data_IF_186802623952
#
_entry.id   IF_186802623952
#
_cell.length_a   1.000
_cell.length_b   1.000
_cell.length_c   1.000
_cell.angle_alpha   90.00
_cell.angle_beta   90.00
_cell.angle_gamma   90.00
#
_symmetry.space_group_name_H-M   'P 1'
#
loop_
_entity.id
_entity.type
_entity.pdbx_description
1 polymer ?
#
# COMPACT_ATOMS: atom_id res chain seq x y z
N UNK A 1 -16.32 6.52 23.58
CA UNK A 1 -15.17 6.73 23.76
C UNK A 1 -13.94 8.21 23.17
N UNK A 2 -14.03 8.60 24.14
CA UNK A 2 -12.87 10.21 24.10
C UNK A 2 -11.89 9.99 23.59
N UNK A 3 -11.96 10.74 22.28
CA UNK A 3 -10.60 11.13 21.43
C UNK A 3 -9.89 11.73 22.54
N UNK A 4 -8.79 11.10 22.63
CA UNK A 4 -7.71 11.53 24.05
C UNK A 4 -7.02 12.68 23.01
N UNK A 5 -6.70 14.22 23.38
CA UNK A 5 -5.95 15.09 22.42
C UNK A 5 -4.72 15.58 23.16
N UNK A 6 -3.74 15.66 22.08
CA UNK A 6 -2.88 16.04 23.15
C UNK A 6 -2.46 17.64 23.61
N UNK A 7 -2.16 17.36 24.99
CA UNK A 7 -2.04 18.76 25.06
C UNK A 7 -0.81 19.70 24.27
N UNK A 8 -0.39 20.78 24.58
CA UNK A 8 0.86 21.43 23.53
C UNK A 8 1.73 21.28 24.32
N UNK A 9 2.05 21.19 25.45
CA UNK A 9 3.10 20.51 26.14
C UNK A 9 3.89 19.09 26.15
N UNK A 10 3.03 17.90 25.39
CA UNK A 10 2.83 16.92 25.21
C UNK A 10 3.48 16.63 23.72
N UNK A 11 2.93 17.67 23.08
CA UNK A 11 3.63 17.62 21.74
C UNK A 11 4.56 17.90 21.69
N UNK A 12 5.40 19.17 22.49
CA UNK A 12 6.34 19.87 22.32
C UNK A 12 7.44 18.50 22.93
N UNK A 13 7.21 17.85 23.88
CA UNK A 13 7.68 16.65 24.29
C UNK A 13 8.07 15.60 23.84
N UNK A 14 6.71 15.20 22.70
CA UNK A 14 6.66 13.95 21.77
C UNK A 14 7.61 14.52 20.65
N UNK A 15 7.69 15.80 20.12
CA UNK A 15 8.61 15.82 19.06
C UNK A 15 10.14 15.72 19.02
N UNK A 16 10.25 15.84 20.30
CA UNK A 16 11.87 15.97 20.77
C UNK A 16 12.39 13.99 20.77
N UNK A 17 11.11 13.13 20.44
CA UNK A 17 11.48 11.84 20.78
C UNK A 17 12.01 11.45 19.41
N UNK A 18 13.21 10.86 19.19
CA UNK A 18 13.49 9.95 17.60
C UNK A 18 12.60 9.53 16.77
N UNK A 19 11.86 8.73 17.64
CA UNK A 19 11.15 7.54 16.95
C UNK A 19 10.05 8.44 16.19
N UNK A 20 9.58 10.03 16.69
CA UNK A 20 8.28 11.05 15.73
C UNK A 20 8.90 11.50 14.75
N UNK A 21 7.45 10.98 13.84
CA UNK A 21 7.56 11.97 12.52
C UNK A 21 7.61 13.21 12.59
N UNK A 22 6.10 12.97 13.13
CA UNK A 22 5.27 14.14 13.55
C UNK A 22 4.29 13.80 13.99
N UNK A 23 3.97 15.26 14.96
CA UNK A 23 2.83 14.97 16.26
C UNK A 23 2.13 16.33 15.91
N UNK A 24 0.50 16.39 16.47
CA UNK A 24 -0.05 17.03 16.55
C UNK A 24 -1.23 16.88 17.67
N UNK A 25 -2.18 17.69 18.14
CA UNK A 25 -3.28 18.05 18.96
C UNK A 25 -3.78 16.22 19.07
N UNK A 26 -4.26 16.11 17.42
CA UNK A 26 -5.02 15.12 17.07
C UNK A 26 -4.28 13.68 16.84
N UNK A 27 -3.21 13.73 16.46
CA UNK A 27 -2.16 12.11 16.58
C UNK A 27 -0.85 12.55 16.15
N UNK A 28 -0.62 11.11 16.21
CA UNK A 28 1.29 11.01 16.40
C UNK A 28 1.52 9.97 15.28
N UNK A 29 2.17 10.87 14.25
CA UNK A 29 3.19 9.20 13.23
C UNK A 29 4.30 9.57 13.57
N UNK A 30 5.02 7.94 13.30
CA UNK A 30 6.08 7.62 13.84
C UNK A 30 7.27 7.08 12.53
N UNK A 31 8.22 7.21 12.84
CA UNK A 31 9.38 7.11 11.72
C UNK A 31 9.47 5.45 11.46
N UNK A 32 10.00 5.51 10.27
CA UNK A 32 9.76 3.74 10.12
C UNK A 32 10.85 2.62 10.31
N UNK A 33 11.55 2.86 10.87
CA UNK A 33 12.85 2.28 11.86
C UNK A 33 12.09 2.26 13.10
N UNK A 34 11.47 2.96 13.58
CA UNK A 34 10.92 2.76 14.99
C UNK A 34 9.61 1.60 14.57
N UNK A 35 9.21 1.97 13.66
CA UNK A 35 7.82 0.77 13.46
C UNK A 35 8.60 -0.49 13.09
N UNK A 36 9.48 -0.85 12.30
CA UNK A 36 10.71 -2.33 12.02
C UNK A 36 11.11 -2.52 13.26
N UNK A 37 11.52 -2.21 14.05
CA UNK A 37 11.82 -1.80 15.83
C UNK A 37 10.73 -2.70 16.45
N UNK A 38 9.62 -2.00 16.66
CA UNK A 38 8.44 -2.85 16.66
C UNK A 38 8.22 -4.06 16.52
N UNK A 39 8.14 -4.58 15.65
CA UNK A 39 7.64 -5.69 15.08
C UNK A 39 8.86 -6.58 14.94
N UNK A 40 9.87 -6.38 15.01
CA UNK A 40 11.35 -6.81 15.57
C UNK A 40 10.97 -7.45 16.87
N UNK A 41 10.59 -6.91 18.13
CA UNK A 41 10.87 -6.93 19.24
C UNK A 41 9.49 -7.47 19.54
N UNK A 42 8.29 -7.28 18.99
CA UNK A 42 7.10 -7.91 19.05
C UNK A 42 7.08 -9.61 18.72
N UNK A 43 7.93 -9.80 17.60
CA UNK A 43 8.21 -10.71 17.05
C UNK A 43 9.05 -12.00 18.24
N UNK A 44 9.76 -11.30 18.93
CA UNK A 44 10.67 -11.67 20.09
C UNK A 44 9.66 -12.23 21.30
N UNK A 45 8.45 -11.72 21.09
CA UNK A 45 7.13 -11.87 22.48
C UNK A 45 6.72 -10.45 23.21
N UNK A 46 7.43 -9.85 23.29
CA UNK A 46 7.50 -8.42 23.84
C UNK A 46 6.05 -7.53 23.64
N UNK A 47 5.40 -7.13 24.82
CA UNK A 47 3.68 -6.51 24.63
C UNK A 47 4.16 -5.27 24.05
N UNK A 48 2.94 -5.17 23.32
CA UNK A 48 3.39 -3.12 22.42
C UNK A 48 3.57 -2.47 23.87
N UNK A 49 2.96 -1.93 24.63
CA UNK A 49 3.17 -1.20 25.66
C UNK A 49 4.21 -0.96 26.11
N UNK A 50 5.19 -2.11 26.26
CA UNK A 50 6.66 -2.49 26.78
C UNK A 50 7.81 -1.82 25.80
N UNK A 51 7.38 -1.95 24.43
CA UNK A 51 8.22 -1.52 23.02
C UNK A 51 8.25 -0.12 23.54
N UNK A 52 6.96 0.50 23.34
CA UNK A 52 6.73 1.65 23.53
C UNK A 52 7.64 2.29 24.57
N UNK A 53 7.42 2.07 26.06
CA UNK A 53 7.73 2.00 27.22
C UNK A 53 9.53 2.59 26.75
N UNK A 54 10.08 1.59 26.20
CA UNK A 54 11.49 1.33 26.01
C UNK A 54 11.96 2.05 24.88
N UNK A 55 11.63 2.63 24.12
CA UNK A 55 11.64 3.44 22.87
C UNK A 55 11.10 4.80 23.52
N UNK A 56 11.50 5.14 24.55
CA UNK A 56 10.89 6.25 25.29
C UNK A 56 9.38 7.10 25.53
N UNK A 57 8.31 6.51 24.83
CA UNK A 57 7.00 7.20 25.05
C UNK A 57 6.43 6.69 26.15
N UNK A 58 5.70 7.71 27.07
CA UNK A 58 4.92 7.64 28.07
C UNK A 58 3.37 6.81 27.20
N UNK A 59 3.65 5.81 28.10
CA UNK A 59 2.25 5.26 27.68
C UNK A 59 1.06 5.75 28.32
N UNK A 60 0.96 6.75 29.11
CA UNK A 60 -0.37 7.17 29.48
C UNK A 60 -0.78 8.25 28.86
N UNK A 61 0.66 9.34 28.32
CA UNK A 61 0.14 10.21 27.22
C UNK A 61 -0.08 9.38 26.24
N UNK A 62 0.59 8.73 25.53
CA UNK A 62 -0.18 7.59 24.19
C UNK A 62 -1.59 6.82 24.31
N UNK A 63 -1.87 7.04 25.84
CA UNK A 63 -3.20 5.84 25.96
C UNK A 63 -2.88 4.51 24.88
N UNK A 64 -3.43 3.18 25.97
CA UNK A 64 -3.56 1.93 25.52
C UNK A 64 -3.75 1.64 24.20
N UNK A 65 -5.00 2.49 24.08
CA UNK A 65 -6.16 2.45 22.41
C UNK A 65 -5.27 2.52 21.58
N UNK A 66 -4.36 3.51 21.54
CA UNK A 66 -3.43 4.49 20.37
C UNK A 66 -2.15 3.45 20.18
N UNK A 67 -1.32 2.71 21.49
CA UNK A 67 -0.48 1.80 21.01
C UNK A 67 -0.98 0.78 20.93
N UNK A 68 -1.86 0.21 20.97
CA UNK A 68 -2.51 -0.82 20.30
C UNK A 68 -3.54 -1.08 19.17
N UNK A 69 -3.63 0.01 18.39
CA UNK A 69 -4.51 0.56 17.08
C UNK A 69 -2.92 0.69 16.36
N UNK A 70 -1.70 1.08 16.63
CA UNK A 70 -0.13 1.34 16.06
C UNK A 70 -0.17 -0.20 15.69
N UNK A 71 0.52 -0.75 16.93
CA UNK A 71 0.50 -2.30 16.63
C UNK A 71 0.01 -3.03 16.00
N UNK A 72 -1.59 -3.38 16.15
CA UNK A 72 -2.61 -4.06 15.06
C UNK A 72 -2.28 -3.26 13.24
N UNK A 73 -2.37 -2.30 13.06
CA UNK A 73 -1.96 -0.94 12.28
C UNK A 73 -0.25 -1.97 11.52
N UNK A 74 0.44 -1.68 12.28
CA UNK A 74 1.62 -2.16 11.62
C UNK A 74 2.01 -3.72 11.38
N UNK A 75 1.38 -4.46 12.11
CA UNK A 75 1.30 -5.77 11.79
C UNK A 75 0.36 -6.65 10.23
N UNK A 76 -0.04 -5.76 10.59
CA UNK A 76 -1.26 -5.81 9.19
C UNK A 76 -0.34 -5.16 7.51
N UNK A 77 -0.09 -4.45 8.16
CA UNK A 77 0.60 -3.22 6.83
C UNK A 77 2.12 -4.39 6.48
N UNK A 78 2.64 -4.51 7.94
CA UNK A 78 3.98 -5.84 7.47
C UNK A 78 3.58 -6.82 6.66
N UNK A 79 2.61 -7.71 6.42
CA UNK A 79 2.01 -8.51 5.24
C UNK A 79 1.68 -7.81 4.19
N UNK A 80 1.93 -6.74 3.81
CA UNK A 80 1.56 -6.30 2.31
C UNK A 80 3.19 -6.59 1.76
N UNK A 81 2.90 -6.50 0.17
CA UNK A 81 3.95 -6.37 -0.44
C UNK A 81 4.92 -5.42 -0.19
N UNK A 82 4.16 -4.15 -0.39
CA UNK A 82 4.83 -3.06 0.07
C UNK A 82 5.24 -2.23 1.42
N UNK A 83 4.85 -3.63 2.16
CA UNK A 83 5.46 -3.48 3.46
C UNK A 83 4.51 -2.28 5.04
N UNK A 84 5.57 -1.67 5.18
CA UNK A 84 5.89 -0.49 5.92
C UNK A 84 5.78 0.67 4.86
N UNK A 85 6.19 0.91 3.55
CA UNK A 85 5.98 2.02 3.58
C UNK A 85 4.93 2.83 2.65
N UNK A 86 4.62 4.10 3.20
CA UNK A 86 3.84 4.97 2.90
C UNK A 86 3.42 4.86 1.28
N UNK A 87 2.20 3.79 1.18
CA UNK A 87 1.60 4.60 -0.12
C UNK A 87 0.41 5.24 -0.21
N UNK A 88 0.53 6.22 0.43
CA UNK A 88 -0.71 7.46 0.11
C UNK A 88 -0.38 8.08 -0.65
N UNK A 89 1.16 8.32 -1.01
CA UNK A 89 1.40 9.40 -2.37
C UNK A 89 0.49 8.29 -3.78
N UNK A 90 1.09 7.35 -3.44
CA UNK A 90 0.54 6.12 -4.86
C UNK A 90 -1.06 6.48 -4.94
N UNK A 91 -1.91 6.28 -4.15
CA UNK A 91 -2.94 6.39 -3.96
C UNK A 91 -3.76 7.93 -3.59
N UNK A 92 -3.22 8.54 -4.72
CA UNK A 92 -3.96 9.92 -4.70
C UNK A 92 -5.34 9.78 -5.04
N UNK A 93 -5.86 10.12 -3.51
CA UNK A 93 -7.49 9.76 -3.31
C UNK A 93 -8.50 9.83 -4.33
N UNK A 94 -9.63 9.74 -4.41
CA UNK A 94 -10.87 9.82 -5.00
C UNK A 94 -10.73 10.91 -5.81
N UNK A 95 -10.47 10.88 -7.20
CA UNK A 95 -10.20 12.02 -8.39
C UNK A 95 -11.88 13.42 -7.92
N UNK A 96 -10.83 14.25 -7.36
CA UNK A 96 -11.47 15.30 -7.15
C UNK A 96 -13.27 15.73 -8.66
N UNK A 97 -14.22 14.91 -8.70
CA UNK A 97 -15.06 15.43 -9.48
C UNK A 97 -16.36 16.48 -9.75
N UNK A 98 -15.64 17.10 -7.99
CA UNK A 98 -16.78 18.40 -8.05
C UNK A 98 -15.31 19.39 -7.95
N UNK A 99 -15.65 20.52 -9.06
CA UNK A 99 -14.86 21.85 -9.32
C UNK A 99 -13.42 21.56 -10.57
N UNK A 100 -13.95 20.37 -11.58
CA UNK A 100 -12.58 20.94 -12.05
C UNK A 100 -12.67 21.70 -13.30
N UNK A 101 -11.81 22.37 -13.72
CA UNK A 101 -12.28 23.12 -14.78
C UNK A 101 -12.04 22.67 -16.16
N UNK A 102 -12.49 23.23 -17.38
CA UNK A 102 -12.79 22.62 -18.78
C UNK A 102 -11.16 22.34 -19.00
N UNK A 103 -10.42 22.44 -18.50
CA UNK A 103 -8.99 22.15 -19.19
C UNK A 103 -8.40 21.29 -18.71
N UNK A 104 -8.94 20.48 -17.42
CA UNK A 104 -8.84 19.84 -16.38
C UNK A 104 -9.26 18.74 -17.34
N UNK A 105 -10.95 18.55 -16.90
CA UNK A 105 -11.28 17.82 -18.12
C UNK A 105 -11.01 17.37 -19.36
N UNK A 106 -10.37 18.47 -20.25
CA UNK A 106 -9.90 18.24 -21.40
C UNK A 106 -8.95 17.05 -21.21
N UNK A 107 -8.13 17.53 -20.52
CA UNK A 107 -6.55 16.95 -20.05
C UNK A 107 -6.73 15.50 -19.56
N UNK A 108 -7.47 15.46 -18.68
CA UNK A 108 -8.41 13.92 -18.10
C UNK A 108 -8.49 13.42 -19.22
N UNK A 109 -9.57 13.67 -20.14
CA UNK A 109 -10.26 12.80 -21.13
C UNK A 109 -9.06 12.22 -22.03
N UNK A 110 -8.12 13.33 -22.65
CA UNK A 110 -7.35 12.95 -23.69
C UNK A 110 -6.36 11.87 -22.77
N UNK A 111 -5.70 11.66 -21.75
CA UNK A 111 -5.23 10.91 -21.03
C UNK A 111 -6.03 9.43 -20.80
N UNK A 112 -7.07 9.22 -21.19
CA UNK A 112 -8.28 8.42 -20.68
C UNK A 112 -8.36 7.53 -22.44
N UNK A 113 -8.33 8.67 -23.40
CA UNK A 113 -8.04 8.77 -24.94
C UNK A 113 -7.13 8.13 -25.35
N UNK A 114 -6.21 8.17 -24.77
CA UNK A 114 -4.89 7.49 -25.17
C UNK A 114 -4.61 6.30 -24.39
N UNK A 115 -4.73 6.05 -22.96
CA UNK A 115 -5.46 4.84 -22.69
C UNK A 115 -5.51 3.68 -23.33
N UNK A 116 -7.09 3.89 -23.77
CA UNK A 116 -8.28 2.93 -24.55
C UNK A 116 -7.63 2.86 -25.93
N UNK A 117 -6.46 3.61 -26.17
CA UNK A 117 -5.88 3.38 -27.80
C UNK A 117 -4.98 2.73 -27.43
N UNK A 118 -4.32 2.67 -26.72
CA UNK A 118 -3.47 1.54 -25.93
C UNK A 118 -3.86 -0.01 -26.29
N UNK A 119 -4.46 0.22 -24.98
CA UNK A 119 -5.52 -1.30 -24.39
C UNK A 119 -6.22 -1.77 -25.81
N UNK A 120 -6.84 -1.18 -27.02
CA UNK A 120 -7.35 -1.55 -27.77
C UNK A 120 -5.85 -2.11 -28.73
N UNK A 121 -4.94 -1.57 -28.82
CA UNK A 121 -3.86 -1.94 -30.04
C UNK A 121 -3.33 -3.34 -29.34
N UNK A 122 -3.29 -3.51 -28.05
CA UNK A 122 -2.97 -4.63 -27.30
C UNK A 122 -3.46 -5.57 -27.74
N UNK A 123 -5.03 -5.71 -27.50
CA UNK A 123 -6.61 -6.54 -27.30
C UNK A 123 -6.01 -7.12 -29.21
N UNK A 124 -5.93 -6.11 -30.38
CA UNK A 124 -5.84 -6.46 -31.64
C UNK A 124 -4.44 -7.31 -31.82
N UNK A 125 -3.31 -6.76 -31.16
CA UNK A 125 -2.28 -7.80 -31.28
C UNK A 125 -2.29 -9.03 -30.98
N UNK A 126 -2.91 -9.51 -29.48
CA UNK A 126 -3.32 -10.51 -28.93
C UNK A 126 -4.24 -11.66 -29.75
N UNK A 127 -5.28 -11.03 -30.59
CA UNK A 127 -6.21 -11.49 -31.20
C UNK A 127 -5.46 -11.80 -32.37
N UNK A 128 -4.16 -11.05 -33.18
CA UNK A 128 -3.55 -11.50 -34.07
C UNK A 128 -2.83 -13.20 -34.08
N UNK A 129 -1.55 -12.74 -32.82
CA UNK A 129 -1.29 -13.85 -32.28
C UNK A 129 -1.96 -15.25 -32.03
N UNK A 130 -3.17 -15.10 -31.62
CA UNK A 130 -4.23 -16.05 -31.30
C UNK A 130 -4.50 -16.49 -32.86
N UNK A 131 -4.73 -16.43 -33.70
CA UNK A 131 -5.21 -16.14 -35.37
C UNK A 131 -3.84 -17.23 -35.70
N UNK A 132 -2.48 -16.38 -35.83
CA UNK A 132 -1.49 -17.08 -35.89
C UNK A 132 -0.70 -18.59 -35.40
N UNK A 133 -1.44 -18.31 -34.34
CA UNK A 133 -1.40 -19.81 -33.62
C UNK A 133 -1.99 -20.99 -33.99
N UNK A 134 -3.46 -20.38 -33.86
CA UNK A 134 -4.84 -21.44 -34.45
C UNK A 134 -4.27 -21.64 -36.14
N UNK A 135 -3.86 -20.99 -36.89
CA UNK A 135 -2.97 -21.24 -38.32
C UNK A 135 -1.94 -22.33 -38.46
N UNK A 136 -0.92 -22.20 -37.18
CA UNK A 136 0.07 -23.12 -36.91
C UNK A 136 -0.76 -24.51 -36.69
N UNK A 137 -1.30 -24.64 -35.65
CA UNK A 137 -1.80 -25.73 -35.14
C UNK A 137 -2.48 -26.71 -36.19
N UNK A 138 -3.13 -25.86 -37.06
CA UNK A 138 -3.95 -26.42 -38.44
C UNK A 138 -2.58 -26.81 -39.24
N UNK A 139 -1.78 -26.30 -39.36
CA UNK A 139 -0.33 -26.69 -40.79
C UNK A 139 0.21 -27.73 -40.23
N UNK A 140 0.74 -28.13 -38.88
CA UNK A 140 1.44 -29.43 -38.49
C UNK A 140 0.22 -30.72 -37.92
N UNK A 141 0.47 -31.20 -39.42
CA UNK A 141 -0.44 -32.72 -39.45
C UNK A 141 0.19 -33.42 -38.53
N UNK A 142 -0.66 -33.63 -37.48
CA UNK A 142 -0.68 -34.33 -36.47
C UNK A 142 0.30 -36.18 -36.61
N UNK A 143 1.39 -35.65 -35.78
CA UNK A 143 2.12 -37.42 -35.91
C UNK A 143 0.99 -38.53 -35.68
N UNK A 144 0.66 -38.87 -36.72
CA UNK A 144 0.08 -40.22 -36.79
C UNK A 144 0.85 -41.48 -36.08
N UNK A 145 0.94 -41.61 -34.82
CA UNK A 145 1.75 -42.56 -34.20
C UNK A 145 1.16 -44.31 -34.85
N UNK A 146 1.89 -44.53 -36.18
CA UNK A 146 1.44 -45.82 -36.37
C UNK A 146 1.68 -47.01 -35.23
N UNK A 147 0.75 -47.18 -34.54
CA UNK A 147 1.20 -48.71 -33.61
C UNK A 147 1.39 -49.39 -34.52
N UNK A 148 2.72 -49.77 -34.25
CA UNK A 148 2.99 -50.88 -34.74
C UNK A 148 2.82 -52.27 -34.12
N UNK A 149 1.39 -52.98 -34.70
CA UNK A 149 1.71 -53.85 -34.16
C UNK A 149 2.59 -55.25 -34.76
N UNK A 150 3.38 -55.91 -34.00
CA UNK A 150 3.16 -57.40 -34.02
C UNK A 150 3.49 -58.14 -32.42
#
# INVERSE_FOLDING_TARGET
MGIHYFTEEQVKELKQNPNVKSVSIKGITYHKHFKNHFLIEHAKGKLPRQIFIEAGFDDEVLGESRINNSSNRWRKQSKRLEGLNDTRQRNLGRPKTKHLTKDEIIERQRLEIEYLKQERELLLELERLERLAIKKEKLSPGKNMKSSKD
#
